data_IF_893365257680
#
_entry.id   IF_893365257680
#
_cell.length_a   1.000
_cell.length_b   1.000
_cell.length_c   1.000
_cell.angle_alpha   90.00
_cell.angle_beta   90.00
_cell.angle_gamma   90.00
#
_symmetry.space_group_name_H-M   'P 1'
#
loop_
_entity.id
_entity.type
_entity.pdbx_description
1 polymer ?
#
# COMPACT_ATOMS: atom_id res chain seq x y z
N UNK A 1 7.84 16.72 -5.39
CA UNK A 1 7.29 18.13 -5.08
C UNK A 1 5.76 17.80 -5.82
N UNK A 2 4.77 18.19 -5.51
CA UNK A 2 3.06 17.79 -6.47
C UNK A 2 3.16 19.81 -6.67
N UNK A 3 2.98 19.54 -8.05
CA UNK A 3 2.23 20.98 -8.23
C UNK A 3 0.75 21.07 -8.25
N UNK A 4 0.51 22.67 -7.05
CA UNK A 4 -1.07 22.26 -7.39
C UNK A 4 -1.75 24.12 -8.02
N UNK A 5 -2.68 23.45 -8.28
CA UNK A 5 -3.34 25.17 -8.91
C UNK A 5 -5.18 24.80 -8.36
N UNK A 6 -5.54 25.83 -7.64
CA UNK A 6 -6.64 25.73 -6.98
C UNK A 6 -7.28 26.91 -7.30
N UNK A 7 -9.04 26.37 -7.64
CA UNK A 7 -10.03 27.54 -8.73
C UNK A 7 -11.38 26.93 -7.97
N UNK A 8 -11.92 28.32 -7.85
CA UNK A 8 -12.65 28.20 -7.35
C UNK A 8 -14.06 26.94 -7.80
N UNK A 9 -15.10 25.90 -7.35
CA UNK A 9 -15.96 25.60 -7.41
C UNK A 9 -17.50 25.71 -6.60
N UNK A 10 -18.03 25.28 -7.17
CA UNK A 10 -19.45 25.04 -6.72
C UNK A 10 -19.77 23.46 -6.91
N UNK A 11 -20.49 23.25 -5.53
CA UNK A 11 -21.10 21.65 -5.61
C UNK A 11 -22.71 22.09 -5.53
N UNK A 12 -23.31 21.82 -7.03
CA UNK A 12 -24.87 21.86 -7.09
C UNK A 12 -25.65 20.22 -7.16
N UNK A 13 -24.94 19.40 -6.63
CA UNK A 13 -24.70 17.66 -7.05
C UNK A 13 -23.29 17.63 -7.44
N UNK A 14 -22.80 18.06 -8.50
CA UNK A 14 -21.80 17.87 -9.27
C UNK A 14 -20.29 19.02 -8.45
N UNK A 15 -19.79 18.82 -8.67
CA UNK A 15 -18.20 19.77 -8.21
C UNK A 15 -17.81 20.30 -9.25
N UNK A 16 -17.98 21.43 -9.84
CA UNK A 16 -17.45 22.25 -10.90
C UNK A 16 -16.75 23.44 -10.68
N UNK A 17 -15.54 22.76 -10.97
CA UNK A 17 -14.38 24.15 -10.86
C UNK A 17 -14.46 25.21 -12.15
N UNK A 18 -13.99 26.53 -11.80
CA UNK A 18 -14.20 27.40 -12.88
C UNK A 18 -12.71 27.84 -13.32
N UNK A 19 -12.59 27.79 -14.35
CA UNK A 19 -11.00 27.63 -15.20
C UNK A 19 -11.27 28.76 -16.13
N UNK A 20 -11.00 30.05 -15.44
CA UNK A 20 -10.80 31.71 -16.14
C UNK A 20 -10.26 31.54 -17.18
N UNK A 21 -10.74 31.99 -18.34
CA UNK A 21 -10.18 32.44 -19.90
C UNK A 21 -8.49 32.50 -19.92
N UNK A 22 -8.55 33.48 -18.63
CA UNK A 22 -6.98 33.97 -19.01
C UNK A 22 -5.72 33.07 -18.63
N UNK A 23 -6.31 31.89 -18.38
CA UNK A 23 -5.67 30.76 -17.76
C UNK A 23 -5.63 29.92 -18.96
N UNK A 24 -5.38 30.32 -20.22
CA UNK A 24 -5.36 29.94 -21.28
C UNK A 24 -3.55 29.66 -21.68
N UNK A 25 -2.85 30.10 -21.52
CA UNK A 25 -1.65 28.97 -21.06
C UNK A 25 -1.73 27.77 -20.33
N UNK A 26 -2.83 27.20 -20.96
CA UNK A 26 -2.99 25.46 -20.46
C UNK A 26 -2.03 24.97 -19.61
N UNK A 27 -1.20 25.21 -19.20
CA UNK A 27 0.34 25.08 -18.86
C UNK A 27 -0.03 23.30 -18.57
N UNK A 28 -1.02 22.98 -17.78
CA UNK A 28 -1.33 21.61 -17.22
C UNK A 28 -1.38 20.66 -18.26
N UNK A 29 -1.56 21.26 -19.46
CA UNK A 29 -1.23 19.68 -20.60
C UNK A 29 -0.33 19.36 -21.30
N UNK A 30 0.98 20.09 -20.86
CA UNK A 30 2.12 20.10 -21.34
C UNK A 30 3.20 19.50 -20.07
N UNK A 31 2.48 19.39 -18.70
CA UNK A 31 3.47 19.08 -17.90
C UNK A 31 4.21 18.07 -17.11
N UNK A 32 5.65 17.19 -17.82
CA UNK A 32 6.24 16.12 -17.13
C UNK A 32 5.62 16.36 -15.99
N UNK A 33 5.51 16.86 -15.19
CA UNK A 33 5.41 16.56 -13.40
C UNK A 33 4.32 16.55 -13.30
N UNK A 34 3.77 15.83 -12.06
CA UNK A 34 2.79 15.63 -11.32
C UNK A 34 1.94 16.72 -11.10
N UNK A 35 0.64 17.26 -11.46
CA UNK A 35 -0.21 18.58 -10.70
C UNK A 35 -1.02 17.79 -10.69
N UNK A 36 -2.10 19.08 -9.30
CA UNK A 36 -3.44 18.33 -9.14
C UNK A 36 -4.08 19.74 -9.42
N UNK A 37 -5.58 19.58 -10.30
CA UNK A 37 -6.30 20.81 -10.24
C UNK A 37 -7.25 20.74 -9.19
N UNK A 38 -7.32 21.59 -7.65
CA UNK A 38 -7.90 21.82 -7.08
C UNK A 38 -8.91 22.44 -7.11
N UNK A 39 -10.61 22.02 -6.68
CA UNK A 39 -11.71 22.60 -6.70
C UNK A 39 -11.94 23.13 -5.22
N UNK A 40 -12.17 24.19 -5.13
CA UNK A 40 -12.61 24.68 -3.66
C UNK A 40 -14.17 25.05 -3.47
N UNK A 41 -14.77 24.39 -2.45
CA UNK A 41 -16.02 24.71 -2.73
C UNK A 41 -15.93 25.38 -1.38
N UNK A 42 -16.81 26.82 -1.13
CA UNK A 42 -16.51 27.85 0.14
C UNK A 42 -18.01 27.88 0.38
N UNK A 43 -19.18 26.72 0.31
CA UNK A 43 -20.61 27.17 1.48
C UNK A 43 -20.76 27.09 2.39
N UNK A 44 -21.55 27.77 2.75
CA UNK A 44 -21.55 27.32 5.08
C UNK A 44 -22.56 26.07 4.98
N UNK A 45 -22.82 25.19 3.87
CA UNK A 45 -23.65 24.10 4.04
C UNK A 45 -22.37 22.73 3.75
N UNK A 46 -21.63 23.08 3.26
CA UNK A 46 -20.38 21.75 2.20
C UNK A 46 -19.29 23.05 2.07
N UNK A 47 -18.20 22.94 2.81
CA UNK A 47 -17.07 23.68 2.59
C UNK A 47 -15.96 22.45 2.52
N UNK A 48 -15.04 22.36 1.14
CA UNK A 48 -14.36 21.35 0.97
C UNK A 48 -13.35 21.17 0.06
N UNK A 49 -12.29 20.51 -0.41
CA UNK A 49 -11.34 20.99 -1.67
C UNK A 49 -11.41 19.54 -1.98
N UNK A 50 -11.71 19.53 -3.39
CA UNK A 50 -11.84 18.59 -4.14
C UNK A 50 -10.47 18.26 -5.38
N UNK A 51 -10.39 17.34 -5.27
CA UNK A 51 -8.02 17.32 -6.40
C UNK A 51 -8.99 16.60 -7.78
N UNK A 52 -7.98 16.21 -9.02
CA UNK A 52 -8.16 15.67 -9.62
C UNK A 52 -6.50 16.06 -10.14
N UNK A 53 -5.97 14.72 -11.12
CA UNK A 53 -4.40 14.74 -11.45
C UNK A 53 -5.00 15.41 -12.99
N UNK A 54 -3.83 16.83 -13.76
CA UNK A 54 -4.07 17.27 -14.10
C UNK A 54 -4.15 16.70 -15.84
N UNK A 55 -3.72 15.68 -15.94
CA UNK A 55 -3.60 14.28 -16.70
C UNK A 55 -4.91 14.19 -17.23
N UNK A 56 -5.77 14.05 -16.04
CA UNK A 56 -7.12 13.62 -16.47
C UNK A 56 -8.30 14.70 -16.66
N UNK A 57 -7.51 15.92 -16.23
CA UNK A 57 -8.46 17.01 -15.91
C UNK A 57 -8.88 17.29 -17.52
N UNK A 58 -8.07 16.96 -18.77
CA UNK A 58 -8.44 17.16 -20.25
C UNK A 58 -10.15 16.34 -20.36
N UNK A 59 -10.28 15.16 -19.72
CA UNK A 59 -11.22 14.63 -20.26
C UNK A 59 -12.48 14.89 -19.43
N UNK A 60 -12.46 15.69 -18.27
CA UNK A 60 -13.43 16.19 -17.49
C UNK A 60 -13.95 17.70 -17.82
N UNK A 61 -12.88 18.51 -19.06
CA UNK A 61 -13.25 19.78 -19.17
C UNK A 61 -14.61 19.66 -19.78
N UNK A 62 -15.64 20.87 -19.10
CA UNK A 62 -16.55 21.16 -20.43
C UNK A 62 -16.29 22.42 -20.65
N UNK A 63 -16.06 22.83 -21.98
CA UNK A 63 -16.04 24.40 -22.33
C UNK A 63 -17.83 24.94 -22.59
N UNK A 64 -17.68 25.71 -21.85
CA UNK A 64 -19.37 26.28 -21.45
C UNK A 64 -19.32 28.07 -21.80
N UNK A 65 -19.20 28.60 -23.06
CA UNK A 65 -18.79 29.99 -23.19
C UNK A 65 -17.64 30.29 -22.80
N UNK A 66 -17.57 31.07 -22.53
CA UNK A 66 -16.19 32.27 -22.14
C UNK A 66 -15.59 31.41 -21.20
N UNK A 67 -16.13 30.50 -20.38
CA UNK A 67 -15.36 29.63 -19.14
C UNK A 67 -15.56 28.10 -19.74
N UNK A 68 -14.12 27.85 -19.19
CA UNK A 68 -14.00 26.32 -18.93
C UNK A 68 -14.62 25.29 -17.66
N UNK A 69 -15.39 24.60 -17.63
CA UNK A 69 -15.95 24.02 -16.43
C UNK A 69 -14.98 23.07 -15.90
N UNK A 70 -14.44 22.41 -15.12
CA UNK A 70 -13.70 21.56 -14.80
C UNK A 70 -14.33 20.54 -13.94
N UNK A 71 -15.34 19.37 -14.28
CA UNK A 71 -16.16 18.16 -13.45
C UNK A 71 -15.05 17.67 -12.48
N UNK A 72 -15.28 17.84 -11.42
CA UNK A 72 -14.11 16.94 -10.25
C UNK A 72 -15.15 16.76 -9.53
N UNK A 73 -15.08 14.59 -9.48
CA UNK A 73 -15.48 13.76 -8.42
C UNK A 73 -15.80 14.16 -7.27
N UNK A 74 -17.03 14.28 -6.94
CA UNK A 74 -16.82 14.03 -5.17
C UNK A 74 -16.41 13.30 -4.28
N UNK A 75 -15.85 11.86 -4.92
CA UNK A 75 -15.25 10.88 -4.41
C UNK A 75 -13.77 11.56 -4.06
N UNK A 76 -13.60 12.50 -4.92
CA UNK A 76 -12.06 12.83 -4.69
C UNK A 76 -11.88 14.49 -3.72
N UNK A 77 -12.54 14.33 -3.36
CA UNK A 77 -12.36 15.26 -1.49
C UNK A 77 -11.35 15.14 -0.90
N UNK A 78 -10.11 16.16 -1.07
CA UNK A 78 -9.31 15.88 -0.46
C UNK A 78 -8.92 15.69 1.00
N UNK A 79 -9.13 14.51 1.68
CA UNK A 79 -9.23 14.16 3.28
C UNK A 79 -8.03 13.11 3.37
N UNK A 80 -8.13 12.42 4.45
CA UNK A 80 -7.04 11.92 4.91
C UNK A 80 -6.59 10.55 4.15
N UNK A 81 -7.68 9.86 3.49
CA UNK A 81 -7.75 9.27 2.42
C UNK A 81 -6.87 9.24 0.95
N UNK A 82 -7.36 9.92 0.59
CA UNK A 82 -7.27 10.73 -0.36
C UNK A 82 -5.55 11.39 -0.55
N UNK A 83 -5.11 12.08 0.43
CA UNK A 83 -4.24 12.68 1.05
C UNK A 83 -3.11 11.48 1.05
N UNK A 84 -3.04 10.43 1.95
CA UNK A 84 -1.98 9.66 1.88
C UNK A 84 -1.71 8.77 0.83
N UNK A 85 -3.01 7.87 -0.47
CA UNK A 85 -2.42 7.72 -1.39
C UNK A 85 -2.27 8.56 -2.26
N UNK A 86 -2.27 9.68 -2.94
CA UNK A 86 -1.45 11.07 -3.38
C UNK A 86 0.14 10.93 -3.11
N UNK A 87 0.23 10.79 -1.67
CA UNK A 87 1.60 11.25 -0.83
C UNK A 87 2.30 9.87 -1.45
N UNK A 88 1.91 8.70 -1.39
CA UNK A 88 2.40 7.44 -1.41
C UNK A 88 2.70 7.16 -2.96
N UNK A 89 1.63 7.24 -3.74
CA UNK A 89 1.80 6.91 -5.15
C UNK A 89 2.77 8.24 -5.73
N UNK A 90 2.66 9.70 -5.42
CA UNK A 90 3.93 10.51 -6.10
C UNK A 90 5.24 10.29 -4.72
N UNK A 91 5.41 9.62 -3.98
CA UNK A 91 7.11 9.64 -3.77
C UNK A 91 7.44 8.18 -4.36
N UNK A 92 6.70 7.33 -4.21
CA UNK A 92 7.26 5.80 -4.83
C UNK A 92 7.69 6.38 -6.52
N UNK A 93 6.59 6.70 -7.12
CA UNK A 93 6.42 6.97 -8.29
C UNK A 93 7.50 7.77 -9.37
N UNK A 94 7.98 8.67 -8.46
CA UNK A 94 8.91 9.86 -8.61
C UNK A 94 10.65 8.83 -8.85
N UNK A 95 10.67 8.38 -7.60
CA UNK A 95 12.08 7.39 -7.69
C UNK A 95 12.04 5.97 -8.82
N UNK A 96 10.88 5.33 -8.61
CA UNK A 96 11.00 4.82 -9.71
C UNK A 96 11.48 4.75 -11.21
N UNK A 97 10.71 6.15 -11.54
CA UNK A 97 10.75 6.88 -12.95
C UNK A 97 12.44 7.06 -12.97
N UNK A 98 12.81 7.69 -11.78
CA UNK A 98 14.52 8.25 -12.28
C UNK A 98 15.32 7.28 -12.22
N UNK A 99 15.06 5.93 -11.89
CA UNK A 99 15.60 5.09 -11.55
C UNK A 99 15.94 3.72 -12.76
N UNK A 100 14.82 3.50 -13.34
CA UNK A 100 13.92 2.79 -14.30
C UNK A 100 15.18 1.70 -14.68
N UNK A 101 16.00 2.29 -15.78
CA UNK A 101 16.92 1.58 -16.51
C UNK A 101 18.60 0.89 -15.27
N UNK A 102 18.69 2.09 -13.93
CA UNK A 102 19.19 1.22 -13.34
C UNK A 102 18.50 0.04 -12.78
N UNK A 103 17.49 0.34 -12.10
CA UNK A 103 16.56 -0.85 -11.85
C UNK A 103 16.68 -2.14 -12.29
N UNK A 104 16.88 -1.91 -13.60
CA UNK A 104 16.78 -2.86 -14.84
C UNK A 104 18.25 -3.97 -14.87
N UNK A 105 19.10 -2.82 -14.54
CA UNK A 105 20.53 -3.48 -14.27
C UNK A 105 21.02 -3.96 -13.26
N UNK A 106 20.33 -3.39 -11.79
CA UNK A 106 20.25 -4.27 -10.37
C UNK A 106 19.55 -5.69 -10.66
N UNK A 107 18.30 -5.55 -11.23
CA UNK A 107 17.82 -7.05 -11.50
C UNK A 107 18.70 -8.08 -11.63
N UNK A 108 19.50 -7.47 -13.20
CA UNK A 108 20.65 -8.34 -13.68
C UNK A 108 21.50 -8.94 -13.02
N UNK A 109 22.14 -7.93 -11.97
CA UNK A 109 23.28 -8.30 -11.56
C UNK A 109 22.86 -8.91 -9.84
N UNK A 110 21.45 -8.97 -9.46
CA UNK A 110 20.75 -9.47 -8.75
C UNK A 110 20.92 -11.10 -9.44
N UNK A 111 20.65 -11.48 -10.43
CA UNK A 111 20.61 -12.89 -11.06
C UNK A 111 21.18 -13.83 -10.46
N UNK A 112 22.79 -14.05 -10.16
CA UNK A 112 23.41 -15.05 -9.66
C UNK A 112 22.72 -15.63 -8.04
N UNK A 113 22.41 -14.44 -7.47
CA UNK A 113 21.28 -15.16 -6.05
C UNK A 113 19.85 -15.74 -6.53
N UNK A 114 19.32 -15.54 -7.26
CA UNK A 114 18.05 -15.97 -7.62
C UNK A 114 18.13 -17.28 -6.90
N UNK A 115 19.12 -18.33 -7.54
CA UNK A 115 18.76 -19.94 -7.32
C UNK A 115 19.58 -20.39 -6.10
N UNK A 116 20.27 -19.31 -5.10
CA UNK A 116 20.54 -20.00 -3.81
C UNK A 116 19.42 -19.86 -2.32
N UNK A 117 19.57 -20.97 -1.96
CA UNK A 117 18.75 -20.95 -0.44
C UNK A 117 18.85 -19.85 0.34
N UNK A 118 19.82 -19.42 0.25
CA UNK A 118 20.65 -18.47 1.41
C UNK A 118 21.30 -17.19 0.74
N UNK A 119 20.75 -16.25 0.70
CA UNK A 119 21.30 -14.47 0.08
C UNK A 119 21.35 -13.58 0.90
N UNK A 120 22.57 -13.02 1.43
CA UNK A 120 22.43 -11.27 1.60
C UNK A 120 23.17 -10.71 0.83
N UNK A 121 22.28 -10.03 -0.24
CA UNK A 121 23.00 -8.52 -1.15
C UNK A 121 23.16 -7.50 -0.33
N UNK A 122 24.48 -6.97 -0.32
CA UNK A 122 24.68 -5.68 0.37
C UNK A 122 24.24 -4.45 -0.78
N UNK A 123 24.61 -3.52 -0.04
CA UNK A 123 24.06 -2.15 -0.46
C UNK A 123 24.79 -1.92 -1.50
N UNK A 124 25.76 -2.26 -1.85
CA UNK A 124 26.70 -2.28 -3.11
C UNK A 124 25.53 -2.73 -4.46
N UNK A 125 25.28 -3.64 -4.47
CA UNK A 125 24.81 -3.63 -5.72
C UNK A 125 23.54 -3.24 -6.19
N UNK A 126 22.99 -1.98 -5.15
CA UNK A 126 22.35 -1.01 -5.67
C UNK A 126 22.55 0.41 -5.05
N UNK A 127 23.62 0.51 -5.02
CA UNK A 127 24.26 1.87 -4.51
C UNK A 127 23.93 3.36 -5.48
N UNK A 128 23.69 2.80 -6.59
CA UNK A 128 23.28 3.92 -7.46
C UNK A 128 21.61 4.18 -7.35
N UNK A 129 20.87 3.27 -6.37
CA UNK A 129 19.41 3.47 -6.44
C UNK A 129 19.33 4.66 -5.44
N UNK A 130 18.01 4.62 -5.68
CA UNK A 130 17.18 5.76 -4.77
C UNK A 130 16.89 4.65 -3.34
N UNK A 131 16.31 4.84 -2.58
CA UNK A 131 15.80 4.34 -1.63
C UNK A 131 14.65 3.36 -1.91
N UNK A 132 13.80 4.27 -2.27
CA UNK A 132 12.14 3.65 -3.12
C UNK A 132 12.79 2.34 -4.28
N UNK A 133 13.59 2.58 -4.80
CA UNK A 133 14.28 1.84 -5.74
C UNK A 133 15.08 0.55 -5.40
N UNK A 134 15.49 0.77 -4.09
CA UNK A 134 16.02 -0.87 -3.36
C UNK A 134 15.27 -1.24 -2.88
N UNK A 135 14.50 -0.49 -1.73
CA UNK A 135 12.80 -0.75 -1.66
C UNK A 135 12.24 -2.19 -2.59
N UNK A 136 11.84 -1.75 -3.67
CA UNK A 136 11.15 -2.31 -4.77
C UNK A 136 11.99 -3.51 -5.38
N UNK A 137 13.24 -3.63 -5.22
CA UNK A 137 14.26 -4.50 -5.93
C UNK A 137 14.35 -5.60 -4.72
N UNK A 138 14.59 -5.15 -3.22
CA UNK A 138 14.55 -5.86 -2.11
C UNK A 138 13.01 -6.77 -1.51
N UNK A 139 11.97 -5.48 -2.05
CA UNK A 139 10.71 -6.45 -2.04
C UNK A 139 10.78 -7.98 -2.50
N UNK A 140 10.90 -7.33 -4.31
CA UNK A 140 10.86 -8.28 -5.19
C UNK A 140 11.29 -9.20 -5.57
N UNK A 141 12.53 -9.34 -5.25
CA UNK A 141 13.64 -10.48 -4.93
C UNK A 141 12.86 -11.59 -3.47
N UNK A 142 12.29 -10.86 -2.31
CA UNK A 142 12.04 -11.36 -0.97
C UNK A 142 10.41 -12.35 -1.87
N UNK A 143 9.53 -11.86 -2.51
CA UNK A 143 8.54 -12.25 -2.66
C UNK A 143 8.82 -13.41 -3.67
N UNK A 144 9.30 -13.51 -4.85
CA UNK A 144 10.14 -14.05 -5.70
C UNK A 144 10.69 -15.62 -5.35
N UNK A 145 11.60 -14.97 -3.94
CA UNK A 145 12.23 -16.14 -3.32
C UNK A 145 11.67 -16.98 -2.29
N UNK A 146 10.30 -16.78 -1.87
CA UNK A 146 9.44 -17.62 -1.08
C UNK A 146 8.77 -17.91 -2.00
N UNK A 147 7.83 -16.95 -3.41
CA UNK A 147 7.47 -18.10 -4.28
C UNK A 147 8.28 -19.39 -4.85
N UNK A 148 9.03 -19.36 -4.73
CA UNK A 148 10.11 -20.69 -5.42
C UNK A 148 10.13 -22.04 -4.29
N UNK A 149 11.07 -21.22 -3.51
CA UNK A 149 10.46 -22.00 -1.81
C UNK A 149 9.28 -22.71 -1.39
N UNK A 150 8.22 -21.81 -1.64
CA UNK A 150 6.99 -22.25 -1.11
C UNK A 150 6.72 -23.75 -1.33
N UNK A 151 7.12 -24.07 -2.15
CA UNK A 151 6.89 -26.04 -2.40
C UNK A 151 7.25 -26.76 -1.12
N UNK A 152 8.22 -26.44 -0.30
CA UNK A 152 9.14 -26.78 0.80
C UNK A 152 7.73 -26.96 2.10
N UNK A 153 6.89 -25.92 2.04
CA UNK A 153 5.78 -25.84 2.89
C UNK A 153 4.68 -26.74 3.17
N UNK A 154 4.78 -27.47 4.05
CA UNK A 154 3.94 -28.91 4.22
C UNK A 154 2.38 -28.60 4.63
N UNK A 155 2.27 -27.91 4.98
CA UNK A 155 1.21 -27.14 5.79
C UNK A 155 1.03 -25.71 5.60
N UNK A 156 -0.31 -24.87 5.77
CA UNK A 156 -1.60 -23.61 5.60
C UNK A 156 -0.02 -22.92 6.52
N UNK A 157 0.22 -22.28 5.36
CA UNK A 157 1.82 -21.14 6.22
C UNK A 157 0.94 -20.17 6.94
N UNK A 158 1.81 -19.30 7.96
CA UNK A 158 1.84 -18.04 8.85
C UNK A 158 2.90 -17.06 8.60
N UNK A 159 2.58 -15.53 8.14
CA UNK A 159 3.68 -14.98 7.85
C UNK A 159 3.42 -13.87 8.81
N UNK A 160 4.98 -13.68 9.36
CA UNK A 160 5.37 -12.41 9.70
C UNK A 160 5.86 -10.67 8.92
N UNK A 161 5.46 -10.34 9.26
CA UNK A 161 5.38 -8.93 7.89
C UNK A 161 6.35 -7.79 8.78
N UNK A 162 6.92 -6.88 8.48
CA UNK A 162 8.32 -6.10 9.56
C UNK A 162 7.28 -4.59 9.50
N UNK A 163 5.99 -4.59 8.26
CA UNK A 163 6.07 -3.37 7.73
C UNK A 163 5.61 -2.81 9.42
N UNK A 164 5.55 -1.46 10.12
CA UNK A 164 5.21 -0.36 10.91
C UNK A 164 4.28 0.59 10.50
N UNK A 165 5.43 0.96 9.52
CA UNK A 165 3.98 2.64 9.08
C UNK A 165 3.70 2.40 7.77
N UNK A 166 3.20 3.91 7.43
CA UNK A 166 1.38 4.00 5.71
C UNK A 166 2.94 3.74 4.91
N UNK A 167 3.58 4.56 5.31
CA UNK A 167 5.57 4.34 4.28
C UNK A 167 5.42 3.26 3.90
N UNK A 168 5.82 2.27 4.68
CA UNK A 168 6.30 0.60 4.36
C UNK A 168 4.90 0.33 4.02
N UNK A 169 3.77 0.32 4.40
CA UNK A 169 2.45 -0.28 3.81
C UNK A 169 2.58 -0.30 2.76
N UNK A 170 2.29 1.47 1.95
CA UNK A 170 2.11 1.53 0.94
C UNK A 170 2.97 0.65 -0.28
N UNK A 171 3.75 0.09 0.13
CA UNK A 171 4.26 -1.07 -1.02
C UNK A 171 3.36 -2.04 -1.33
N UNK A 172 2.71 -2.74 -0.07
CA UNK A 172 1.47 -4.00 -0.44
C UNK A 172 0.74 -3.36 -1.15
N UNK A 173 -0.25 -2.02 -1.01
CA UNK A 173 -1.33 -1.04 -2.04
C UNK A 173 -0.63 -0.88 -3.14
N UNK A 174 0.49 -0.60 -3.69
CA UNK A 174 1.28 0.43 -4.77
C UNK A 174 2.09 -0.72 -5.37
N UNK A 175 2.47 -1.48 -4.66
CA UNK A 175 3.56 -2.20 -6.13
C UNK A 175 2.79 -3.56 -6.61
N UNK A 176 2.94 -3.17 -8.06
CA UNK A 176 2.24 -4.64 -8.54
C UNK A 176 2.48 -5.89 -8.54
N UNK A 177 4.03 -5.58 -7.92
CA UNK A 177 4.36 -7.76 -8.06
C UNK A 177 3.84 -8.55 -6.25
N UNK A 178 3.60 -7.47 -5.28
CA UNK A 178 3.10 -7.66 -3.90
C UNK A 178 1.42 -7.80 -4.71
N UNK A 179 0.83 -7.05 -5.01
CA UNK A 179 -0.68 -7.37 -5.26
C UNK A 179 -0.72 -8.91 -6.01
N UNK A 180 0.39 -9.07 -7.05
CA UNK A 180 0.31 -10.27 -7.72
C UNK A 180 0.51 -11.44 -6.47
N UNK A 181 1.45 -11.25 -6.18
CA UNK A 181 2.35 -12.25 -4.76
C UNK A 181 1.03 -12.46 -3.44
N UNK A 182 0.50 -11.59 -3.22
CA UNK A 182 -0.75 -11.77 -2.68
C UNK A 182 -2.28 -12.83 -3.26
N UNK A 183 -2.61 -12.61 -4.44
CA UNK A 183 -3.13 -12.74 -4.87
C UNK A 183 -2.85 -14.51 -5.24
N UNK A 184 -1.57 -14.55 -5.99
CA UNK A 184 -0.67 -16.01 -5.90
C UNK A 184 -1.37 -17.20 -4.60
N UNK A 185 -0.77 -16.67 -4.04
CA UNK A 185 -0.10 -17.23 -2.89
C UNK A 185 -1.86 -17.44 -1.98
N UNK A 186 -2.89 -16.36 -1.93
CA UNK A 186 -3.81 -16.53 -1.25
C UNK A 186 -4.60 -17.93 -2.29
N UNK A 187 -4.33 -17.93 -3.95
CA UNK A 187 -5.19 -19.37 -4.66
C UNK A 187 -4.61 -20.68 -4.38
N UNK A 188 -3.13 -20.72 -4.28
CA UNK A 188 -2.58 -21.92 -3.37
C UNK A 188 -2.84 -22.47 -2.71
N UNK A 189 -3.41 -21.31 -1.63
CA UNK A 189 -3.92 -22.58 -0.24
C UNK A 189 -5.65 -22.18 -0.07
N UNK A 190 -6.51 -21.77 -1.56
CA UNK A 190 -7.51 -21.64 -0.92
C UNK A 190 -8.39 -22.46 -0.14
N UNK A 191 -8.29 -24.00 -0.85
CA UNK A 191 -8.79 -25.34 -0.73
C UNK A 191 -8.51 -25.96 0.89
N UNK A 192 -7.80 -24.94 1.61
CA UNK A 192 -6.77 -25.16 2.78
C UNK A 192 -8.29 -25.54 4.19
N UNK A 193 -8.30 -25.91 4.94
CA UNK A 193 -9.49 -26.20 5.71
C UNK A 193 -8.72 -25.05 6.85
N UNK A 194 -7.88 -24.43 7.02
CA UNK A 194 -7.22 -23.01 7.58
C UNK A 194 -7.11 -21.62 6.89
N UNK A 195 -7.50 -20.77 7.47
CA UNK A 195 -6.68 -19.27 6.55
C UNK A 195 -5.49 -19.31 6.79
N UNK A 196 -4.67 -18.80 5.55
CA UNK A 196 -3.36 -18.32 6.16
C UNK A 196 -3.71 -16.97 6.82
N UNK A 197 -2.57 -16.77 8.10
CA UNK A 197 -2.23 -15.74 8.46
C UNK A 197 -0.95 -14.58 8.12
N UNK A 198 -1.20 -13.53 8.35
CA UNK A 198 -0.50 -12.55 8.23
C UNK A 198 -0.12 -11.80 9.06
N UNK A 199 0.79 -11.65 10.01
CA UNK A 199 1.12 -10.89 11.22
C UNK A 199 1.49 -9.39 10.97
N UNK A 200 1.70 -8.59 12.03
CA UNK A 200 2.59 -7.32 12.09
C UNK A 200 2.59 -7.07 13.60
N UNK A 201 3.81 -6.20 13.76
CA UNK A 201 3.79 -5.84 15.47
C UNK A 201 4.00 -4.19 15.05
N UNK A 202 2.38 -3.53 15.16
CA UNK A 202 2.36 -2.43 15.74
C UNK A 202 2.36 -1.43 17.07
N UNK A 203 3.35 -1.46 17.63
CA UNK A 203 3.75 -1.33 18.86
C UNK A 203 2.87 0.52 19.15
N UNK A 204 2.59 0.87 20.21
CA UNK A 204 1.63 2.03 20.38
C UNK A 204 2.38 3.24 20.43
N UNK A 205 3.76 3.40 20.50
CA UNK A 205 4.61 4.03 19.91
C UNK A 205 5.03 4.66 18.55
N UNK A 206 4.80 3.39 17.47
CA UNK A 206 5.14 3.39 16.02
C UNK A 206 3.58 3.93 15.22
N UNK A 207 2.27 3.86 16.23
CA UNK A 207 1.13 4.45 16.15
C UNK A 207 1.36 5.80 16.14
N UNK A 208 1.40 6.48 17.78
CA UNK A 208 1.64 7.27 18.13
C UNK A 208 2.33 8.14 16.86
N UNK A 209 3.47 8.00 16.96
CA UNK A 209 4.75 8.50 15.66
C UNK A 209 3.83 8.81 14.67
N UNK A 210 3.14 8.02 14.13
CA UNK A 210 1.89 8.18 12.62
C UNK A 210 1.26 8.75 12.62
N UNK A 211 1.01 9.70 10.98
CA UNK A 211 0.11 10.78 10.80
C UNK A 211 -1.12 9.75 10.47
N UNK A 212 -2.37 10.55 10.76
CA UNK A 212 -3.69 9.88 9.98
C UNK A 212 -3.68 9.06 9.23
N UNK A 213 -2.88 10.16 7.57
CA UNK A 213 -2.66 8.95 6.55
C UNK A 213 -1.96 7.58 6.14
N UNK A 214 -0.72 7.86 7.31
CA UNK A 214 0.00 6.21 7.79
C UNK A 214 -0.63 5.62 8.31
N UNK A 215 -1.39 5.83 8.98
CA UNK A 215 -2.21 4.82 10.03
C UNK A 215 -3.27 4.41 9.11
N UNK A 216 -4.08 5.29 7.94
CA UNK A 216 -5.12 4.87 6.95
C UNK A 216 -4.23 3.94 5.86
N UNK A 217 -3.33 4.24 5.68
CA UNK A 217 -2.22 3.46 4.60
C UNK A 217 -1.93 2.08 5.25
N UNK A 218 -1.70 1.93 6.78
CA UNK A 218 -1.50 0.77 7.32
C UNK A 218 -2.68 -0.06 7.32
N UNK A 219 -3.89 0.25 7.50
CA UNK A 219 -5.41 -0.14 7.35
C UNK A 219 -5.61 -0.95 6.34
N UNK A 220 -5.33 0.24 5.52
CA UNK A 220 -5.93 -0.37 3.81
C UNK A 220 -4.82 -1.54 2.89
N UNK A 221 -3.82 -1.32 3.51
CA UNK A 221 -2.80 -2.48 3.35
C UNK A 221 -3.58 -4.26 4.24
N UNK A 222 -3.94 -4.01 5.01
CA UNK A 222 -4.58 -5.04 5.82
C UNK A 222 -5.70 -5.70 5.35
N UNK A 223 -6.53 -4.63 4.75
CA UNK A 223 -7.42 -4.85 4.02
C UNK A 223 -7.24 -5.29 3.06
N UNK A 224 -6.68 -4.98 2.14
CA UNK A 224 -5.93 -5.22 1.49
C UNK A 224 -6.02 -7.18 1.50
N UNK A 225 -5.29 -7.66 2.25
CA UNK A 225 -4.57 -8.90 2.78
C UNK A 225 -6.03 -9.56 2.93
N UNK A 226 -7.33 -8.82 3.98
CA UNK A 226 -8.65 -9.49 4.16
C UNK A 226 -8.95 -9.56 3.04
N UNK A 227 -9.14 -8.88 2.04
CA UNK A 227 -9.85 -9.02 0.60
C UNK A 227 -9.94 -10.01 -0.59
N UNK A 228 -8.62 -10.74 -0.18
CA UNK A 228 -7.90 -12.08 -0.53
C UNK A 228 -7.71 -13.14 0.36
N UNK A 229 -8.56 -13.05 1.30
CA UNK A 229 -8.60 -14.36 2.36
C UNK A 229 -7.46 -14.42 2.74
N UNK A 230 -6.63 -13.79 3.07
CA UNK A 230 -5.54 -13.68 4.27
C UNK A 230 -5.83 -12.96 5.35
N UNK A 231 -6.00 -13.64 6.82
CA UNK A 231 -6.04 -13.30 7.62
C UNK A 231 -4.90 -12.33 8.37
N UNK A 232 -5.68 -11.20 8.95
CA UNK A 232 -4.26 -10.83 9.34
C UNK A 232 -4.82 -10.51 11.03
N UNK A 233 -3.31 -10.51 12.08
CA UNK A 233 -3.36 -10.39 12.99
C UNK A 233 -2.03 -9.56 13.25
N UNK A 234 -2.31 -8.87 15.06
CA UNK A 234 -1.08 -7.64 15.10
C UNK A 234 -1.34 -7.83 16.73
N UNK A 235 0.21 -7.83 16.88
CA UNK A 235 0.25 -7.78 18.47
C UNK A 235 0.79 -6.20 18.50
N UNK A 236 0.72 -5.57 19.89
CA UNK A 236 1.21 -4.10 20.21
C UNK A 236 2.85 -4.27 21.09
N UNK A 237 2.55 -5.80 21.24
CA UNK A 237 4.03 -6.33 22.14
C UNK A 237 5.47 -5.43 20.94
N UNK A 238 6.29 -4.29 21.46
CA UNK A 238 7.61 -4.30 21.01
C UNK A 238 8.53 -5.38 20.91
N UNK A 239 8.64 -5.78 21.64
CA UNK A 239 9.44 -6.81 21.53
C UNK A 239 9.19 -8.20 20.68
N UNK A 240 8.22 -8.13 19.68
CA UNK A 240 8.16 -8.64 18.43
C UNK A 240 8.73 -7.56 17.20
N UNK A 241 8.84 -6.18 17.65
CA UNK A 241 9.06 -5.78 16.34
C UNK A 241 10.67 -5.51 15.50
N UNK A 242 11.44 -6.88 16.07
CA UNK A 242 12.87 -6.88 15.92
C UNK A 242 12.77 -8.23 15.20
N UNK A 243 11.69 -8.84 14.93
CA UNK A 243 11.64 -10.26 14.33
C UNK A 243 11.62 -10.25 12.80
N UNK A 244 12.61 -11.08 12.37
CA UNK A 244 12.88 -10.92 10.54
C UNK A 244 11.15 -11.31 9.89
N UNK A 245 11.08 -10.43 8.66
CA UNK A 245 10.15 -10.62 7.61
C UNK A 245 10.37 -12.44 7.32
N UNK A 246 9.26 -13.30 7.42
CA UNK A 246 9.24 -14.75 7.53
C UNK A 246 8.11 -15.39 7.03
N UNK A 247 7.77 -16.42 6.40
CA UNK A 247 7.02 -17.34 6.43
C UNK A 247 7.36 -18.82 6.82
N UNK A 248 6.44 -19.28 7.50
CA UNK A 248 7.35 -20.78 8.06
C UNK A 248 5.54 -21.23 8.26
N UNK A 249 5.73 -22.98 7.89
CA UNK A 249 5.07 -23.77 8.95
C UNK A 249 5.26 -24.79 9.93
N UNK A 250 4.92 -25.75 10.09
CA UNK A 250 5.80 -26.47 11.58
C UNK A 250 7.06 -26.80 11.59
N UNK A 251 7.42 -26.99 10.56
CA UNK A 251 8.52 -28.14 10.17
C UNK A 251 9.50 -26.59 9.78
N UNK A 252 9.42 -25.65 8.80
CA UNK A 252 10.29 -24.77 7.88
C UNK A 252 10.22 -23.34 8.31
N UNK A 253 10.78 -22.43 8.32
CA UNK A 253 10.87 -21.57 8.08
C UNK A 253 11.71 -20.51 6.74
N UNK A 254 10.62 -19.68 6.03
CA UNK A 254 11.49 -19.50 4.95
C UNK A 254 11.65 -17.51 5.24
N UNK A 255 13.12 -17.19 5.46
CA UNK A 255 13.37 -15.69 6.02
C UNK A 255 13.39 -15.17 4.30
N UNK A 256 12.09 -13.69 4.29
CA UNK A 256 12.25 -12.65 3.38
C UNK A 256 12.56 -11.05 4.03
N UNK A 257 13.45 -10.76 4.14
CA UNK A 257 13.93 -9.62 4.69
C UNK A 257 14.17 -8.48 3.98
N UNK A 258 13.75 -7.53 4.00
CA UNK A 258 13.87 -6.34 2.81
C UNK A 258 13.67 -4.92 3.22
N UNK A 259 12.61 -4.52 4.10
CA UNK A 259 12.95 -3.59 5.29
C UNK A 259 13.56 -3.59 6.66
N UNK A 260 14.06 -2.13 7.03
CA UNK A 260 15.22 -1.89 8.32
C UNK A 260 16.12 -2.99 8.47
N UNK A 261 16.16 -3.22 7.46
CA UNK A 261 17.69 -4.20 7.38
C UNK A 261 19.41 -3.67 6.96
N UNK A 262 19.92 -3.94 7.56
CA UNK A 262 21.57 -3.56 6.69
C UNK A 262 21.76 -3.99 5.18
N UNK A 263 21.33 -4.64 4.97
CA UNK A 263 21.40 -5.29 2.92
C UNK A 263 20.17 -4.66 2.01
N UNK A 264 20.32 -4.87 1.19
CA UNK A 264 19.09 -4.45 0.21
C UNK A 264 18.05 -5.82 0.32
N UNK A 265 18.41 -7.21 0.72
CA UNK A 265 17.78 -8.05 0.91
C UNK A 265 18.61 -9.15 2.15
N UNK A 266 17.98 -9.86 2.71
CA UNK A 266 18.22 -11.02 3.49
C UNK A 266 17.29 -12.06 3.07
N UNK A 267 17.65 -13.16 2.61
CA UNK A 267 16.73 -14.36 2.41
C UNK A 267 17.21 -15.77 2.88
N UNK A 268 16.83 -16.45 3.40
CA UNK A 268 16.88 -18.04 4.12
C UNK A 268 15.92 -19.29 4.09
N UNK A 269 16.44 -20.23 4.00
CA UNK A 269 15.58 -21.24 4.05
C UNK A 269 16.03 -22.39 5.02
N UNK A 270 15.46 -22.26 6.36
CA UNK A 270 15.91 -23.19 7.34
C UNK A 270 14.81 -23.97 7.90
N UNK A 271 15.35 -25.17 8.31
CA UNK A 271 14.58 -26.12 9.19
C UNK A 271 15.60 -26.60 10.16
N UNK A 272 15.78 -25.90 10.77
CA UNK A 272 16.99 -25.90 11.75
C UNK A 272 16.08 -26.31 13.11
N UNK A 273 15.59 -27.13 14.09
CA UNK A 273 14.82 -26.99 15.06
C UNK A 273 14.86 -26.32 16.27
N UNK A 274 16.09 -25.66 16.44
CA UNK A 274 15.92 -24.67 17.78
C UNK A 274 15.33 -22.82 17.11
N UNK A 275 15.81 -22.95 15.88
CA UNK A 275 15.12 -21.34 14.96
C UNK A 275 13.96 -21.77 14.94
N UNK A 276 13.28 -22.56 14.22
CA UNK A 276 12.00 -22.61 13.69
C UNK A 276 11.27 -23.02 15.23
N UNK A 277 11.63 -23.31 16.23
CA UNK A 277 10.70 -23.78 17.52
C UNK A 277 10.62 -22.12 17.96
N UNK A 278 11.39 -21.37 18.15
CA UNK A 278 11.54 -19.78 18.36
C UNK A 278 11.02 -18.70 17.84
N UNK A 279 10.93 -19.05 16.49
CA UNK A 279 9.87 -18.45 15.57
C UNK A 279 8.65 -19.40 15.50
N UNK A 280 8.47 -20.77 15.87
CA UNK A 280 6.90 -20.67 15.94
C UNK A 280 6.29 -20.51 17.25
N UNK A 281 6.94 -20.13 18.68
CA UNK A 281 6.93 -20.00 19.75
C UNK A 281 6.07 -18.21 19.78
N UNK A 282 6.29 -17.26 18.97
CA UNK A 282 6.36 -15.91 18.65
C UNK A 282 5.44 -15.99 18.00
N UNK A 283 4.78 -16.52 16.89
CA UNK A 283 3.99 -16.64 15.79
C UNK A 283 2.74 -17.31 16.80
N UNK A 284 2.85 -18.00 17.72
CA UNK A 284 1.85 -18.97 18.37
C UNK A 284 1.28 -17.89 19.34
N UNK A 285 2.18 -17.42 19.89
CA UNK A 285 1.61 -15.89 21.13
C UNK A 285 1.06 -14.66 20.22
N UNK A 286 1.33 -14.36 19.23
CA UNK A 286 0.66 -13.75 18.55
C UNK A 286 -1.24 -13.78 18.06
N UNK A 287 -1.04 -14.96 17.56
CA UNK A 287 -2.16 -15.95 17.00
C UNK A 287 -2.94 -15.85 18.67
N UNK A 288 -2.33 -16.10 19.43
CA UNK A 288 -3.51 -16.40 21.06
C UNK A 288 -4.07 -15.22 21.61
N UNK A 289 -3.32 -14.11 21.13
CA UNK A 289 -3.06 -12.56 21.96
C UNK A 289 -3.43 -11.78 21.05
N UNK A 290 -3.43 -12.04 19.40
CA UNK A 290 -4.01 -10.84 18.79
C UNK A 290 -4.43 -9.36 19.52
N UNK A 291 -4.49 -8.45 19.05
CA UNK A 291 -5.41 -7.07 19.35
C UNK A 291 -6.55 -7.06 18.46
N UNK A 292 -6.39 -7.64 17.21
CA UNK A 292 -7.14 -7.47 16.47
C UNK A 292 -8.06 -8.51 16.34
N UNK A 293 -8.12 -9.91 17.43
CA UNK A 293 -8.57 -10.99 17.55
C UNK A 293 -10.54 -10.71 16.72
N UNK A 294 -10.79 -11.49 16.41
CA UNK A 294 -12.15 -11.68 15.67
C UNK A 294 -12.79 -12.58 14.51
N UNK A 295 -13.96 -13.30 14.31
CA UNK A 295 -13.72 -14.58 13.23
C UNK A 295 -14.18 -13.94 12.17
N UNK A 296 -14.28 -12.75 12.06
CA UNK A 296 -14.93 -11.94 10.81
C UNK A 296 -13.91 -10.86 10.23
N UNK A 297 -13.70 -10.73 8.93
CA UNK A 297 -12.47 -9.54 8.53
C UNK A 297 -13.31 -8.23 8.77
N UNK A 298 -14.59 -7.87 8.88
CA UNK A 298 -15.26 -6.81 9.33
C UNK A 298 -14.84 -6.53 10.76
N UNK A 299 -14.60 -7.64 11.85
CA UNK A 299 -14.58 -7.38 13.11
C UNK A 299 -12.90 -7.03 13.51
N UNK A 300 -11.89 -8.13 12.54
CA UNK A 300 -10.35 -7.59 12.79
C UNK A 300 -10.01 -6.17 12.22
N UNK A 301 -10.78 -5.66 10.75
CA UNK A 301 -10.31 -4.79 10.12
C UNK A 301 -11.28 -3.45 11.38
N UNK A 302 -11.84 -3.49 11.89
CA UNK A 302 -12.15 -2.67 13.24
C UNK A 302 -11.74 -2.26 14.18
N UNK A 303 -11.71 -3.51 14.96
CA UNK A 303 -10.48 -3.77 15.76
C UNK A 303 -8.91 -2.76 15.35
N UNK A 304 -8.40 -2.97 13.72
CA UNK A 304 -7.48 -2.79 13.56
C UNK A 304 -7.52 -0.99 13.64
N UNK A 305 -8.91 -0.11 13.35
CA UNK A 305 -9.20 0.97 13.40
C UNK A 305 -9.12 1.46 14.75
N UNK A 306 -9.65 1.12 15.71
CA UNK A 306 -9.54 1.52 17.00
C UNK A 306 -8.39 0.95 17.34
N UNK A 307 -7.39 0.25 17.12
CA UNK A 307 -5.93 0.15 17.51
C UNK A 307 -4.92 1.42 17.60
N UNK A 308 -5.41 1.99 15.87
CA UNK A 308 -4.45 2.84 15.48
C UNK A 308 -6.25 4.00 15.20
N UNK A 309 -6.58 4.39 16.46
CA UNK A 309 -7.36 5.65 16.24
C UNK A 309 -7.78 6.22 15.48
N UNK A 310 -8.38 5.51 14.64
CA UNK A 310 -9.18 5.37 13.22
C UNK A 310 -10.46 5.63 12.90
N UNK A 311 -11.42 6.90 12.77
CA UNK A 311 -13.10 6.32 12.91
C UNK A 311 -13.36 5.22 11.72
N UNK A 312 -13.77 4.24 11.95
CA UNK A 312 -14.73 3.29 11.73
C UNK A 312 -15.72 3.48 10.26
N UNK A 313 -16.78 4.54 10.94
CA UNK A 313 -17.89 4.65 10.20
C UNK A 313 -17.59 5.61 8.88
N UNK A 314 -16.70 6.62 9.25
CA UNK A 314 -16.12 7.61 8.40
C UNK A 314 -15.31 6.85 7.64
N UNK A 315 -14.13 6.16 7.79
CA UNK A 315 -13.26 5.58 6.97
C UNK A 315 -14.21 4.64 5.54
N UNK A 316 -15.21 3.67 7.00
CA UNK A 316 -16.24 2.93 5.79
C UNK A 316 -17.04 3.67 4.68
N UNK A 317 -17.65 4.55 4.77
CA UNK A 317 -18.45 5.37 4.14
C UNK A 317 -17.15 6.11 3.05
N UNK A 318 -16.34 6.70 3.52
CA UNK A 318 -15.14 6.85 2.32
C UNK A 318 -14.70 6.08 1.56
N UNK A 319 -14.76 4.67 2.12
CA UNK A 319 -14.06 3.51 1.43
C UNK A 319 -14.92 3.07 0.27
N UNK A 320 -16.14 3.53 0.32
CA UNK A 320 -17.33 2.98 -0.25
C UNK A 320 -17.30 3.66 -1.51
N UNK A 321 -17.36 5.16 -1.39
CA UNK A 321 -17.04 6.23 -2.25
C UNK A 321 -16.23 6.00 -3.39
N UNK A 322 -15.10 5.57 -2.31
CA UNK A 322 -13.57 5.45 -3.42
C UNK A 322 -13.53 4.38 -4.11
N UNK A 323 -14.04 3.41 -3.67
CA UNK A 323 -14.25 1.81 -3.83
C UNK A 323 -15.11 2.04 -5.50
N UNK A 324 -16.26 2.35 -5.23
CA UNK A 324 -17.32 2.69 -6.56
C UNK A 324 -16.32 3.88 -7.55
N UNK A 325 -15.58 4.21 -6.93
CA UNK A 325 -15.14 5.47 -8.27
C UNK A 325 -13.72 4.92 -8.81
N UNK A 326 -13.11 4.36 -7.66
CA UNK A 326 -11.22 4.40 -7.83
C UNK A 326 -10.55 5.78 -7.91
N UNK A 327 -9.33 5.44 -7.75
CA UNK A 327 -8.00 6.20 -7.73
C UNK A 327 -7.66 7.12 -9.01
N UNK A 328 -7.49 6.48 -10.08
CA UNK A 328 -7.20 7.17 -11.31
C UNK A 328 -7.47 8.05 -11.68
N UNK A 329 -8.47 8.71 -12.08
CA UNK A 329 -8.27 10.22 -11.76
C UNK A 329 -7.34 11.06 -10.79
N UNK A 330 -7.61 10.83 -10.06
CA UNK A 330 -6.88 11.43 -8.90
C UNK A 330 -5.00 10.66 -8.78
N UNK A 331 -4.86 9.27 -8.70
CA UNK A 331 -3.84 9.33 -8.60
C UNK A 331 -2.98 8.49 -9.45
N UNK A 332 -3.09 8.46 -10.84
CA UNK A 332 -2.62 7.25 -12.01
C UNK A 332 -0.96 7.40 -11.23
N UNK A 333 -0.65 6.09 -11.27
CA UNK A 333 1.21 6.40 -11.38
C UNK A 333 1.57 5.75 -13.08
N UNK A 334 2.61 6.91 -12.86
CA UNK A 334 3.25 6.88 -14.00
C UNK A 334 4.18 5.50 -14.59
N UNK A 335 4.65 4.94 -13.33
CA UNK A 335 5.93 3.91 -13.38
C UNK A 335 4.79 2.32 -13.28
N UNK A 336 5.82 1.68 -14.55
CA UNK A 336 5.24 0.38 -14.92
C UNK A 336 4.78 -0.65 -14.10
N UNK A 337 5.80 -0.03 -12.74
CA UNK A 337 5.88 -0.74 -11.38
C UNK A 337 4.81 -1.29 -10.33
N UNK A 338 4.32 0.27 -10.67
CA UNK A 338 3.38 0.74 -9.82
C UNK A 338 1.42 0.02 -10.10
N UNK A 339 0.65 -0.08 -9.22
CA UNK A 339 -0.49 0.00 -9.74
C UNK A 339 -1.70 0.70 -8.71
N UNK A 340 -2.85 1.19 -9.05
CA UNK A 340 -3.89 1.26 -8.06
C UNK A 340 -4.72 0.20 -7.52
N UNK A 341 -4.57 -1.09 -8.76
CA UNK A 341 -5.40 -1.98 -7.72
C UNK A 341 -5.85 -2.43 -6.71
N UNK A 342 -4.30 -2.62 -5.77
CA UNK A 342 -4.04 -2.88 -4.44
C UNK A 342 -4.98 -2.29 -3.96
N UNK A 343 -5.26 -0.48 -3.63
CA UNK A 343 -6.21 0.63 -3.14
C UNK A 343 -7.28 0.25 -3.27
N UNK A 344 -7.51 0.39 -4.91
CA UNK A 344 -9.12 0.56 -4.86
C UNK A 344 -9.65 -1.04 -4.33
N UNK A 345 -9.20 -1.92 -4.37
CA UNK A 345 -9.67 -3.22 -3.99
C UNK A 345 -9.68 -2.96 -2.48
N UNK A 346 -8.78 -2.94 -1.74
CA UNK A 346 -8.95 -2.61 -0.08
C UNK A 346 -10.39 -1.58 0.26
N UNK A 347 -10.24 -0.05 -0.63
CA UNK A 347 -11.72 0.39 -0.33
C UNK A 347 -12.80 -0.40 -0.57
N UNK A 348 -12.72 -1.24 -1.53
CA UNK A 348 -14.22 -1.73 -2.15
C UNK A 348 -14.44 -2.73 -1.21
N UNK A 349 -13.25 -3.81 -0.51
CA UNK A 349 -13.72 -4.33 0.44
C UNK A 349 -14.02 -3.86 1.61
N UNK A 350 -13.42 -2.80 2.55
CA UNK A 350 -14.09 -2.09 3.25
C UNK A 350 -15.51 -1.60 3.19
N UNK A 351 -15.58 -0.90 2.21
CA UNK A 351 -17.05 -0.44 1.73
C UNK A 351 -18.13 -1.20 1.83
N UNK A 352 -18.10 -2.80 0.96
CA UNK A 352 -19.19 -3.47 1.19
C UNK A 352 -19.20 -3.99 2.52
N UNK A 353 -18.06 -4.36 3.45
CA UNK A 353 -18.36 -4.75 4.71
C UNK A 353 -19.61 -4.42 5.87
N UNK A 354 -20.54 -5.06 6.52
CA UNK A 354 -21.73 -4.91 7.38
C UNK A 354 -21.03 -3.91 8.20
#
# INVERSE_FOLDING_TARGET
MIDVEIYPAVDDGRVLATIAPCATERRWRRSVQRRLILGHVDTPDRAGVFALDSRQADRHLVEAGRDARLLIPRAYQLDAITTGVVWAVTNLDLSLLLDDARLDAAQAAASPYRDMTRSAASRDIADDLDSVSRLWIGSAFCADHIRRHSHVLSDVPVYWTREQRGEEASTWLLFRHKLRYLRDTAERFRSSSQPMTRMFCLPPQAVAASSMSERILLLLAMALMESVGIHTAVTDDPEYAALPGLVMDKRRAIMATWIRGEDVWHVDVTDHPHTVAAYRDALGDVLAHSVTASDTPGGRLRHLADHLSLDWHWLQGRCADLGQYGFAGLAEPRSRLLSLDGVDQACRFIGTLP
#
